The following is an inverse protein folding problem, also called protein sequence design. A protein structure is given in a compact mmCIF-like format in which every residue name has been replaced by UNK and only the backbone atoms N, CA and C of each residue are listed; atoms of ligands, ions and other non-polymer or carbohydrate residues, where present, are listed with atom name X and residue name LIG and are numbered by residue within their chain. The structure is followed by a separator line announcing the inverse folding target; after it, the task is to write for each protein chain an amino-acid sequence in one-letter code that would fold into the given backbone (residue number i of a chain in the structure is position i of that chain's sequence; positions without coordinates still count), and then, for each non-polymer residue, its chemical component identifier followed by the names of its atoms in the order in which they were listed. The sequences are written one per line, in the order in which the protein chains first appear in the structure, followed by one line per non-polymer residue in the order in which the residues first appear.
data_IF_754291966598
#
_entry.id   IF_754291966598
#
_cell.length_a   1.000
_cell.length_b   1.000
_cell.length_c   1.000
_cell.angle_alpha   90.00
_cell.angle_beta   90.00
_cell.angle_gamma   90.00
#
_symmetry.space_group_name_H-M   'P 1'
#
loop_
_entity.id
_entity.type
_entity.pdbx_description
1 polymer ?
#
# COMPACT_ATOMS: atom_id res chain seq x y z
N UNK A 1 -16.15 -11.62 -2.77
CA UNK A 1 -15.22 -11.39 -3.02
C UNK A 1 -13.98 -11.90 -3.81
N UNK A 2 -13.99 -13.23 -3.82
CA UNK A 2 -13.04 -13.77 -4.34
C UNK A 2 -13.62 -13.66 -6.36
N UNK A 3 -15.20 -13.84 -6.21
CA UNK A 3 -15.85 -13.78 -7.46
C UNK A 3 -15.62 -12.52 -8.22
N UNK A 4 -15.80 -11.23 -7.32
CA UNK A 4 -15.62 -9.99 -7.96
C UNK A 4 -14.01 -9.88 -8.51
N UNK A 5 -13.00 -9.89 -7.98
CA UNK A 5 -11.70 -10.11 -7.64
C UNK A 5 -11.33 -10.83 -9.13
N UNK A 6 -11.72 -11.97 -9.41
CA UNK A 6 -11.41 -12.75 -10.23
C UNK A 6 -11.85 -12.49 -11.77
N UNK A 7 -12.78 -11.17 -11.69
CA UNK A 7 -12.96 -10.66 -13.11
C UNK A 7 -12.03 -9.26 -13.57
N UNK A 8 -10.88 -9.33 -12.32
CA UNK A 8 -9.60 -8.11 -12.47
C UNK A 8 -8.66 -8.63 -12.54
N UNK A 9 -7.65 -8.02 -12.99
CA UNK A 9 -6.20 -8.43 -13.87
C UNK A 9 -5.04 -7.33 -12.79
N UNK A 10 -3.84 -8.02 -12.78
CA UNK A 10 -3.05 -6.96 -11.95
C UNK A 10 -3.03 -7.53 -10.16
N UNK A 11 -2.38 -6.61 -9.82
CA UNK A 11 -2.05 -6.54 -8.38
C UNK A 11 -3.38 -6.08 -7.53
N UNK A 12 -3.63 -6.01 -6.04
CA UNK A 12 -4.84 -5.51 -5.26
C UNK A 12 -3.97 -5.00 -4.38
N UNK A 13 -4.08 -3.57 -4.52
CA UNK A 13 -3.86 -2.69 -3.21
C UNK A 13 -5.09 -2.29 -1.91
N UNK A 14 -4.65 -2.83 -1.10
CA UNK A 14 -6.13 -2.28 0.04
C UNK A 14 -5.69 -1.44 0.99
N UNK A 15 -6.34 -0.35 0.72
CA UNK A 15 -5.89 0.84 2.07
C UNK A 15 -7.10 0.76 2.79
N UNK A 16 -6.88 1.52 4.10
CA UNK A 16 -7.42 1.71 4.98
C UNK A 16 -7.76 2.39 6.01
N UNK A 17 -8.28 3.79 6.99
CA UNK A 17 -8.01 4.69 7.74
C UNK A 17 -7.77 3.73 9.38
N UNK A 18 -7.44 1.99 9.34
CA UNK A 18 -7.01 1.44 10.48
C UNK A 18 -5.68 0.61 10.34
N UNK A 19 -5.38 -0.11 11.24
CA UNK A 19 -4.58 -0.90 11.32
C UNK A 19 -4.37 -2.21 10.02
N UNK A 20 -3.20 -2.18 9.25
CA UNK A 20 -3.11 -3.50 8.24
C UNK A 20 -4.24 -4.64 8.40
N UNK A 21 -3.73 -5.15 9.43
CA UNK A 21 -4.41 -6.19 10.18
C UNK A 21 -6.07 -6.27 9.96
N UNK A 22 -7.02 -5.17 9.71
CA UNK A 22 -8.64 -5.25 9.12
C UNK A 22 -8.51 -5.57 7.39
N UNK A 23 -7.73 -5.03 6.32
CA UNK A 23 -7.94 -5.63 5.28
C UNK A 23 -7.32 -7.42 4.59
N UNK A 24 -5.96 -7.56 6.01
CA UNK A 24 -5.59 -8.83 6.32
C UNK A 24 -6.56 -10.00 6.48
N UNK A 25 -7.41 -9.89 7.04
CA UNK A 25 -8.87 -10.63 7.73
C UNK A 25 -9.15 -10.99 6.39
N UNK A 26 -9.59 -10.69 5.11
CA UNK A 26 -9.82 -11.19 3.80
C UNK A 26 -8.87 -11.29 2.70
N UNK A 27 -7.47 -11.18 3.09
CA UNK A 27 -6.50 -11.75 2.41
C UNK A 27 -6.07 -13.07 2.06
N UNK A 28 -6.99 -14.16 2.65
CA UNK A 28 -6.86 -15.47 1.77
C UNK A 28 -8.22 -15.70 0.70
N UNK A 29 -9.18 -14.72 0.62
CA UNK A 29 -10.03 -14.54 -0.51
C UNK A 29 -9.71 -14.23 -1.57
N UNK A 30 -8.23 -13.41 -1.85
CA UNK A 30 -7.86 -12.75 -2.97
C UNK A 30 -7.61 -14.18 -3.99
N UNK A 31 -7.51 -14.04 -5.38
CA UNK A 31 -7.35 -15.40 -6.31
C UNK A 31 -5.90 -15.70 -6.07
N UNK A 32 -5.75 -16.53 -6.00
CA UNK A 32 -4.16 -17.44 -6.02
C UNK A 32 -3.12 -16.30 -7.09
N UNK A 33 -1.82 -16.41 -6.83
CA UNK A 33 -0.88 -15.68 -7.51
C UNK A 33 -1.11 -14.26 -7.68
N UNK A 34 -1.95 -13.61 -7.37
CA UNK A 34 -2.21 -11.76 -6.96
C UNK A 34 -1.61 -11.33 -6.11
N UNK A 35 -0.47 -10.75 -6.49
CA UNK A 35 0.26 -9.76 -4.82
C UNK A 35 -0.88 -8.64 -4.57
N UNK A 36 -0.99 -8.97 -3.05
CA UNK A 36 -2.05 -8.28 -1.92
C UNK A 36 -1.13 -7.34 -1.37
N UNK A 37 -1.25 -5.91 -1.61
CA UNK A 37 -0.47 -5.10 -0.47
C UNK A 37 -1.97 -4.07 -0.07
N UNK A 38 -1.07 -4.46 1.41
CA UNK A 38 -1.99 -3.56 2.34
C UNK A 38 -1.28 -1.78 3.00
N UNK A 39 -1.99 -0.84 2.86
CA UNK A 39 -1.69 -0.09 3.72
C UNK A 39 -2.29 0.36 4.87
N UNK A 40 -2.19 0.29 6.11
CA UNK A 40 -3.04 1.06 6.57
C UNK A 40 -1.81 1.67 8.14
N UNK A 41 -3.00 2.24 8.80
CA UNK A 41 -2.54 3.25 10.09
C UNK A 41 -2.24 2.39 11.29
N UNK A 42 -1.08 1.58 11.14
CA UNK A 42 -0.57 0.86 12.22
C UNK A 42 0.61 1.61 13.32
N UNK A 43 0.67 1.79 14.59
CA UNK A 43 1.14 2.21 14.99
C UNK A 43 0.52 3.48 16.45
N UNK A 44 0.96 4.13 17.17
CA UNK A 44 0.09 5.37 18.08
C UNK A 44 -0.57 6.68 17.41
N UNK A 45 -1.25 6.61 17.46
CA UNK A 45 -2.02 8.07 16.78
C UNK A 45 -1.24 9.92 17.80
N UNK A 46 -1.70 10.27 16.35
CA UNK A 46 -0.80 11.57 16.82
C UNK A 46 -1.98 13.11 16.78
N UNK A 47 -1.78 14.03 17.28
CA UNK A 47 -2.27 15.11 16.84
C UNK A 47 -1.95 15.71 15.68
N UNK A 48 -2.37 15.84 14.48
CA UNK A 48 -1.87 16.70 13.25
C UNK A 48 -3.33 16.85 11.93
N UNK A 49 -2.77 17.61 10.92
CA UNK A 49 -4.06 17.31 10.09
C UNK A 49 -4.36 15.73 9.14
N UNK A 50 -5.55 16.30 8.57
CA UNK A 50 -5.82 14.96 7.82
C UNK A 50 -4.23 14.35 7.10
N UNK A 51 -3.86 15.36 5.96
CA UNK A 51 -2.86 15.44 5.14
C UNK A 51 -1.97 14.46 5.64
N UNK A 52 -1.29 15.24 7.00
CA UNK A 52 0.56 15.12 7.32
C UNK A 52 -0.24 13.36 8.23
N UNK A 53 -1.23 13.66 8.69
CA UNK A 53 -1.72 12.36 9.73
C UNK A 53 -1.35 11.10 8.21
N UNK A 54 -1.97 10.98 6.94
CA UNK A 54 -2.00 10.46 6.07
C UNK A 54 -0.48 9.67 5.30
N UNK A 55 0.40 11.19 5.44
CA UNK A 55 1.58 10.62 4.70
C UNK A 55 2.36 10.16 5.76
N UNK A 56 2.06 10.47 7.02
CA UNK A 56 3.17 9.75 8.27
C UNK A 56 2.77 8.01 8.26
N UNK A 57 1.22 7.79 8.06
CA UNK A 57 1.15 6.37 8.19
C UNK A 57 1.09 5.50 6.70
N UNK A 58 1.57 6.42 5.84
CA UNK A 58 1.89 5.83 4.68
C UNK A 58 0.60 5.33 3.89
N UNK A 59 -0.50 6.63 3.93
CA UNK A 59 -1.87 5.89 3.48
C UNK A 59 -2.54 6.75 2.36
N UNK A 60 -1.16 7.65 1.93
CA UNK A 60 -1.34 8.68 0.92
C UNK A 60 -1.69 8.36 -0.25
N UNK A 61 -1.92 8.91 -1.28
CA UNK A 61 -2.03 9.15 -2.47
C UNK A 61 -0.71 8.37 -2.88
N UNK A 62 0.45 9.48 -2.68
CA UNK A 62 1.86 8.59 -3.16
C UNK A 62 2.25 7.06 -2.73
N UNK A 63 2.23 6.64 -1.56
CA UNK A 63 2.15 5.77 -0.93
C UNK A 63 1.21 4.50 -1.41
N UNK A 64 0.07 4.99 -1.99
CA UNK A 64 -0.83 4.13 -2.71
C UNK A 64 -0.29 3.52 -3.98
N UNK A 65 0.23 4.29 -4.80
CA UNK A 65 0.36 4.22 -6.15
C UNK A 65 2.07 3.55 -6.06
N UNK A 66 2.70 3.70 -4.87
CA UNK A 66 4.11 2.88 -4.71
C UNK A 66 3.74 1.60 -4.41
N UNK A 67 2.86 1.42 -3.86
CA UNK A 67 2.32 -0.26 -3.45
C UNK A 67 1.78 -0.66 -4.42
N UNK A 68 0.75 -0.14 -5.56
CA UNK A 68 0.43 -0.96 -6.60
C UNK A 68 1.03 -1.13 -7.81
N UNK A 69 2.42 -0.43 -7.95
CA UNK A 69 3.69 -0.04 -8.97
C UNK A 69 4.25 -1.47 -8.75
N UNK A 70 4.39 -1.66 -7.45
CA UNK A 70 5.29 -2.55 -6.27
C UNK A 70 4.27 -3.93 -6.82
N UNK A 71 3.08 -4.23 -6.48
CA UNK A 71 2.43 -5.73 -7.04
C UNK A 71 2.81 -5.55 -8.25
N UNK A 72 3.20 -4.52 -9.56
CA UNK A 72 3.03 -4.55 -10.96
C UNK A 72 4.46 -5.09 -10.92
N UNK A 73 5.39 -5.26 -10.36
CA UNK A 73 6.96 -5.52 -10.44
C UNK A 73 6.95 -6.97 -9.90
N UNK A 74 5.93 -7.40 -9.12
CA UNK A 74 5.85 -8.70 -8.02
C UNK A 74 5.41 -9.43 -8.89
N UNK A 75 4.40 -8.84 -10.35
CA UNK A 75 4.25 -9.49 -11.12
C UNK A 75 5.18 -9.73 -12.85
N UNK A 76 6.12 -8.70 -12.43
CA UNK A 76 6.84 -8.69 -13.76
C UNK A 76 6.53 -8.23 -14.84
N UNK A 77 5.27 -7.02 -14.93
CA UNK A 77 4.66 -6.29 -15.65
C UNK A 77 5.56 -4.84 -15.83
N UNK A 78 6.40 -4.46 -14.41
CA UNK A 78 6.99 -3.20 -15.10
C UNK A 78 8.17 -3.53 -14.58
N UNK A 79 9.52 -2.73 -14.42
CA UNK A 79 11.02 -2.58 -13.99
C UNK A 79 10.68 -1.84 -12.59
N UNK A 80 11.78 -2.41 -11.97
CA UNK A 80 11.83 -1.97 -9.99
C UNK A 80 12.21 0.06 -10.62
N UNK A 81 13.04 0.52 -11.75
CA UNK A 81 12.63 1.94 -12.02
C UNK A 81 11.56 2.67 -11.97
N UNK A 82 10.52 2.12 -12.12
CA UNK A 82 8.99 2.85 -12.59
C UNK A 82 8.63 3.02 -10.76
N UNK A 83 8.74 2.40 -9.90
CA UNK A 83 8.57 2.19 -8.59
C UNK A 83 9.55 3.65 -8.21
N UNK A 84 11.07 3.57 -8.64
CA UNK A 84 11.79 4.33 -8.22
C UNK A 84 11.18 5.96 -8.70
N UNK A 85 10.95 6.05 -9.97
CA UNK A 85 10.69 7.47 -10.35
C UNK A 85 9.58 7.89 -9.65
N UNK A 86 8.50 6.87 -9.10
CA UNK A 86 7.45 7.11 -8.53
C UNK A 86 7.51 7.90 -7.12
N UNK A 87 8.50 7.64 -6.25
CA UNK A 87 9.62 7.37 -4.58
C UNK A 87 9.95 8.58 -5.19
N UNK A 88 10.35 9.20 -6.13
CA UNK A 88 10.75 10.33 -6.12
C UNK A 88 10.49 11.49 -6.12
N UNK A 89 9.31 11.49 -7.47
CA UNK A 89 8.02 12.05 -7.93
C UNK A 89 7.25 12.39 -6.34
N UNK A 90 6.56 11.82 -5.70
CA UNK A 90 5.61 12.06 -4.61
C UNK A 90 6.86 12.49 -3.42
N UNK A 91 8.50 12.31 -3.70
CA UNK A 91 9.22 12.71 -2.20
C UNK A 91 9.07 11.67 -1.62
N UNK A 92 8.72 10.59 -1.52
CA UNK A 92 8.85 9.36 -0.42
C UNK A 92 9.89 9.31 -0.03
N UNK A 93 10.62 9.24 1.70
CA UNK A 93 11.30 8.56 2.33
C UNK A 93 11.49 7.07 2.43
N UNK A 94 12.49 6.17 1.79
CA UNK A 94 12.02 4.92 1.96
C UNK A 94 12.78 4.72 3.70
N UNK A 95 13.42 5.29 3.65
CA UNK A 95 14.15 5.34 5.07
C UNK A 95 13.66 6.09 6.24
N UNK A 96 12.39 6.29 5.91
CA UNK A 96 11.99 6.91 7.15
C UNK A 96 11.26 5.75 8.06
N UNK A 97 11.17 6.32 9.72
CA UNK A 97 11.22 5.47 10.27
C UNK A 97 9.60 4.83 10.32
N UNK A 98 9.64 3.90 10.31
CA UNK A 98 8.31 2.77 10.45
C UNK A 98 7.09 3.52 11.57
N UNK A 99 5.89 3.68 11.37
CA UNK A 99 5.09 4.55 12.12
C UNK A 99 4.72 3.44 13.40
N UNK A 100 4.79 2.29 13.12
CA UNK A 100 4.50 0.99 14.33
C UNK A 100 5.31 1.02 15.32
N UNK A 101 6.82 1.63 14.90
CA UNK A 101 7.98 1.71 15.98
C UNK A 101 8.26 2.87 16.48
N UNK A 102 6.92 4.28 16.67
CA UNK A 102 7.15 5.52 16.90
C UNK A 102 5.81 5.34 18.30
#
# INVERSE_FOLDING_TARGET
MTSLLSESAGPITAVTDFMCAVPEQVGRYVPAGRPFKVLGTDGMGRSDTRESLRRHFEVDCGHVVVATLTGLVDLGEITPDVVQDAIDRYGIDPEASDPFML
#
